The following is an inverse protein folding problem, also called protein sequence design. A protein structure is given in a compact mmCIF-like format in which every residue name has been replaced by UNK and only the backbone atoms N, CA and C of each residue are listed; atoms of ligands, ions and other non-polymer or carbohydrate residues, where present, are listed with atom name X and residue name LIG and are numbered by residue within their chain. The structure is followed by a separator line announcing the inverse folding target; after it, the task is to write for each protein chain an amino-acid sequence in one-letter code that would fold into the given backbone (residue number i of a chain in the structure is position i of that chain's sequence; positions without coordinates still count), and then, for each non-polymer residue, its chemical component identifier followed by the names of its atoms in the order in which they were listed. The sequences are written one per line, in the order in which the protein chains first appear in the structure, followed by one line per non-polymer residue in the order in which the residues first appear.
data_IF_173178647418
#
_entry.id   IF_173178647418
#
_cell.length_a   1.000
_cell.length_b   1.000
_cell.length_c   1.000
_cell.angle_alpha   90.00
_cell.angle_beta   90.00
_cell.angle_gamma   90.00
#
_symmetry.space_group_name_H-M   'P 1'
#
loop_
_entity.id
_entity.type
_entity.pdbx_description
1 polymer ?
#
# COMPACT_ATOMS: atom_id res chain seq x y z
N UNK A 1 -15.41 -17.93 6.37
CA UNK A 1 -14.29 -17.27 4.51
C UNK A 1 -13.06 -16.93 5.54
N UNK A 2 -12.22 -17.53 5.34
CA UNK A 2 -10.78 -17.19 6.28
C UNK A 2 -10.87 -15.68 5.18
N UNK A 3 -10.67 -14.80 5.13
CA UNK A 3 -10.69 -13.83 4.55
C UNK A 3 -8.87 -13.37 4.82
N UNK A 4 -8.51 -13.44 3.47
CA UNK A 4 -7.38 -13.54 2.52
C UNK A 4 -6.66 -12.79 2.52
N UNK A 5 -5.47 -12.15 3.40
CA UNK A 5 -5.11 -10.83 3.16
C UNK A 5 -3.87 -10.21 2.07
N UNK A 6 -3.52 -11.45 1.42
CA UNK A 6 -2.99 -11.45 0.26
C UNK A 6 -3.83 -10.53 -0.64
N UNK A 7 -4.87 -10.46 -1.36
CA UNK A 7 -5.72 -9.85 -2.11
C UNK A 7 -5.67 -8.41 -1.50
N UNK A 8 -5.63 -8.26 -0.37
CA UNK A 8 -5.80 -6.83 -0.14
C UNK A 8 -4.36 -5.95 -0.41
N UNK A 9 -3.38 -6.75 -0.15
CA UNK A 9 -2.11 -6.16 -0.73
C UNK A 9 -1.96 -5.68 -1.96
N UNK A 10 -2.22 -6.79 -3.28
CA UNK A 10 -2.36 -7.14 -4.42
C UNK A 10 -2.92 -5.86 -4.92
N UNK A 11 -4.05 -5.19 -4.15
CA UNK A 11 -4.60 -3.84 -4.32
C UNK A 11 -3.39 -2.60 -4.66
N UNK A 12 -2.40 -2.55 -3.65
CA UNK A 12 -1.20 -1.89 -3.86
C UNK A 12 -0.04 -2.15 -4.69
N UNK A 13 -0.06 -1.45 -5.87
CA UNK A 13 1.17 -1.63 -6.94
C UNK A 13 2.56 -2.18 -6.04
N UNK A 14 3.50 -2.78 -6.64
CA UNK A 14 4.53 -2.94 -6.19
C UNK A 14 5.73 -1.31 -6.17
N UNK A 15 6.69 -1.07 -5.36
CA UNK A 15 7.56 -0.26 -4.92
C UNK A 15 6.46 0.67 -3.97
N UNK A 16 6.95 1.95 -4.38
CA UNK A 16 6.40 3.16 -3.75
C UNK A 16 5.01 3.83 -4.71
N UNK A 17 3.96 3.92 -3.54
CA UNK A 17 3.24 4.95 -4.12
C UNK A 17 2.13 5.46 -3.46
N UNK A 18 1.31 6.28 -3.50
CA UNK A 18 0.36 7.16 -2.73
C UNK A 18 -0.98 6.55 -2.40
N UNK A 19 -1.67 6.81 -1.40
CA UNK A 19 -3.03 6.43 -0.93
C UNK A 19 -4.02 7.24 -0.68
N UNK A 20 -5.44 7.41 -0.28
CA UNK A 20 -5.62 8.40 0.35
C UNK A 20 -6.72 7.12 1.20
N UNK A 21 -6.30 7.43 2.90
CA UNK A 21 -7.31 6.87 3.81
C UNK A 21 -7.53 7.50 4.96
N UNK A 22 -8.96 7.54 4.89
CA UNK A 22 -9.58 8.64 6.21
C UNK A 22 -9.49 9.87 5.89
N UNK A 23 -9.83 10.24 4.85
CA UNK A 23 -9.41 12.08 4.21
C UNK A 23 -7.81 12.13 4.86
N UNK A 24 -6.88 11.52 4.51
CA UNK A 24 -5.78 11.58 4.60
C UNK A 24 -4.88 10.98 3.15
N UNK A 25 -3.55 11.86 3.16
CA UNK A 25 -2.62 10.74 1.94
C UNK A 25 -1.81 10.29 2.38
N UNK A 26 -1.29 9.20 2.41
CA UNK A 26 -0.17 8.02 2.89
C UNK A 26 0.69 8.08 1.43
N UNK A 27 1.75 7.88 2.27
CA UNK A 27 3.17 7.17 1.25
C UNK A 27 2.93 5.73 1.49
N UNK A 28 2.68 4.51 0.59
CA UNK A 28 2.98 3.34 0.61
C UNK A 28 4.15 2.67 0.31
N UNK A 29 5.10 1.99 0.85
CA UNK A 29 5.72 1.30 0.04
C UNK A 29 5.24 -0.81 0.02
N UNK A 30 4.76 -1.25 -0.81
CA UNK A 30 4.95 -2.77 -1.11
C UNK A 30 6.11 -3.28 -1.61
N UNK A 31 6.83 -4.41 -0.81
CA UNK A 31 7.42 -4.82 -1.25
C UNK A 31 7.59 -6.77 -1.36
N UNK A 32 8.15 -6.96 -2.71
CA UNK A 32 7.64 -8.68 -2.72
C UNK A 32 9.14 -9.22 -3.35
N UNK A 33 8.77 -10.39 -2.16
CA UNK A 33 10.28 -11.23 -2.46
C UNK A 33 10.04 -12.63 -2.27
N UNK A 34 10.90 -13.23 -2.37
CA UNK A 34 11.08 -14.78 -2.74
C UNK A 34 9.65 -15.27 -3.70
N UNK A 35 9.43 -14.37 -4.82
CA UNK A 35 8.39 -14.51 -5.68
C UNK A 35 7.21 -14.58 -5.17
N UNK A 36 6.90 -14.03 -4.09
CA UNK A 36 5.47 -13.25 -3.80
C UNK A 36 5.23 -14.08 -2.49
N UNK A 37 6.10 -15.28 -1.89
CA UNK A 37 5.85 -15.85 -0.08
C UNK A 37 6.21 -15.27 0.45
N UNK A 38 6.66 -13.57 0.67
CA UNK A 38 7.29 -12.57 1.28
C UNK A 38 6.59 -11.87 0.74
N UNK A 39 5.46 -10.65 1.70
CA UNK A 39 5.16 -9.81 1.21
C UNK A 39 5.26 -8.43 2.67
N UNK A 40 5.69 -7.20 2.15
CA UNK A 40 5.86 -6.58 3.09
C UNK A 40 4.72 -5.19 2.14
N UNK A 41 4.27 -4.59 3.72
CA UNK A 41 3.61 -3.26 3.45
C UNK A 41 4.54 -2.20 4.39
N UNK A 42 4.85 -0.89 3.87
CA UNK A 42 4.96 0.37 5.09
C UNK A 42 4.19 1.25 4.51
N UNK A 43 3.28 1.76 5.26
CA UNK A 43 2.85 2.69 5.04
C UNK A 43 2.82 4.24 5.98
N UNK A 44 3.23 5.56 5.68
CA UNK A 44 3.51 6.65 6.26
C UNK A 44 2.27 7.81 6.40
N UNK A 45 1.27 8.31 7.09
CA UNK A 45 0.92 9.24 6.71
C UNK A 45 1.66 10.52 6.47
N UNK A 46 1.11 11.23 5.26
CA UNK A 46 1.78 12.22 4.56
C UNK A 46 1.11 13.71 5.54
N UNK A 47 1.91 14.19 5.93
CA UNK A 47 1.65 15.18 7.26
C UNK A 47 1.15 15.05 8.83
N UNK A 48 0.97 13.99 9.07
CA UNK A 48 0.66 13.12 10.29
C UNK A 48 1.94 12.17 10.85
N UNK A 49 1.21 11.40 12.16
CA UNK A 49 2.53 10.58 12.72
C UNK A 49 1.38 8.96 12.43
N UNK A 50 0.61 8.93 11.53
CA UNK A 50 0.09 8.23 11.24
C UNK A 50 1.34 6.84 10.58
N UNK A 51 1.18 5.58 10.71
CA UNK A 51 2.05 4.37 10.60
C UNK A 51 1.32 2.96 10.65
N UNK A 52 1.71 2.54 9.64
CA UNK A 52 0.94 1.30 8.77
C UNK A 52 1.68 0.20 8.70
N UNK A 53 2.38 -0.79 9.00
CA UNK A 53 3.26 -1.66 8.66
C UNK A 53 2.86 -3.36 9.51
N UNK A 54 3.36 -4.10 7.82
CA UNK A 54 2.56 -5.43 8.11
C UNK A 54 3.30 -6.68 7.17
N UNK A 55 3.65 -7.80 7.86
CA UNK A 55 4.31 -8.74 6.83
C UNK A 55 3.04 -9.60 6.54
N UNK A 56 3.24 -10.24 5.06
CA UNK A 56 2.30 -11.53 5.01
C UNK A 56 3.46 -12.17 4.38
N UNK A 57 3.35 -13.52 5.07
CA UNK A 57 3.95 -14.90 4.97
C UNK A 57 3.39 -16.14 4.01
N UNK A 58 3.38 -16.73 3.16
CA UNK A 58 2.84 -17.85 2.45
C UNK A 58 4.04 -19.12 2.74
N UNK A 59 3.42 -19.61 3.61
CA UNK A 59 4.10 -21.24 4.13
C UNK A 59 4.55 -22.16 2.69
N UNK A 60 5.09 -23.40 2.69
CA UNK A 60 5.14 -24.37 1.86
C UNK A 60 4.08 -25.34 1.43
N UNK A 61 3.23 -24.82 2.73
CA UNK A 61 1.73 -26.00 2.90
C UNK A 61 1.10 -24.50 2.41
N UNK A 62 1.44 -23.60 1.96
CA UNK A 62 -0.04 -22.42 1.01
C UNK A 62 -0.49 -21.39 2.40
N UNK A 63 -0.42 -22.01 3.56
CA UNK A 63 -1.06 -21.44 4.62
C UNK A 63 -0.31 -19.46 4.70
N UNK A 64 -1.30 -18.52 4.53
CA UNK A 64 -0.83 -17.23 5.17
C UNK A 64 -0.80 -16.66 6.10
N UNK A 65 0.38 -16.16 6.49
CA UNK A 65 0.89 -15.78 7.78
C UNK A 65 0.94 -14.37 7.92
N UNK A 66 -0.15 -13.77 8.93
CA UNK A 66 -0.18 -12.13 9.02
C UNK A 66 0.92 -11.95 10.44
N UNK A 67 1.31 -10.68 9.80
CA UNK A 67 2.18 -10.44 10.98
C UNK A 67 2.35 -9.31 10.67
N UNK A 68 1.33 -8.18 11.85
CA UNK A 68 1.50 -6.42 12.06
C UNK A 68 2.42 -5.87 13.18
N UNK A 69 3.10 -5.15 12.83
CA UNK A 69 4.15 -4.39 13.69
C UNK A 69 4.04 -3.42 14.46
N UNK A 70 3.94 -3.79 15.65
CA UNK A 70 3.70 -2.68 16.99
C UNK A 70 2.51 -2.60 16.86
N UNK A 71 1.13 -2.83 16.33
CA UNK A 71 0.13 -2.37 16.37
C UNK A 71 -1.49 -3.77 16.06
N UNK A 72 -2.42 -3.14 16.11
CA UNK A 72 -3.48 -4.43 16.02
C UNK A 72 -3.58 -4.87 14.64
N UNK A 73 -3.82 -5.63 14.16
CA UNK A 73 -4.21 -6.45 13.36
C UNK A 73 -5.60 -5.89 12.33
N UNK A 74 -6.45 -5.43 13.17
CA UNK A 74 -7.65 -4.91 12.68
C UNK A 74 -7.22 -3.47 12.26
N UNK A 75 -6.53 -2.64 12.78
CA UNK A 75 -5.76 -1.54 11.92
C UNK A 75 -5.13 -1.29 10.75
N UNK A 76 -4.25 -2.59 10.28
CA UNK A 76 -3.74 -2.72 9.10
C UNK A 76 -4.82 -3.57 8.19
N UNK A 77 -5.82 -4.50 8.85
CA UNK A 77 -7.08 -4.41 7.75
C UNK A 77 -7.59 -3.56 7.39
N UNK A 78 -8.55 -2.74 8.42
CA UNK A 78 -9.19 -1.35 7.86
C UNK A 78 -8.45 -0.98 7.24
N UNK A 79 -7.12 -0.51 7.60
CA UNK A 79 -6.23 0.34 6.37
C UNK A 79 -6.28 -0.14 4.98
N UNK A 80 -5.75 -1.84 4.87
CA UNK A 80 -5.83 -1.88 4.12
C UNK A 80 -7.27 -2.29 2.69
N UNK A 81 -7.97 -2.79 3.24
CA UNK A 81 -9.56 -2.96 3.04
C UNK A 81 -9.77 -1.16 2.37
N UNK A 82 -9.61 0.01 2.91
CA UNK A 82 -10.37 1.31 2.98
C UNK A 82 -9.69 1.84 1.94
N UNK A 83 -8.07 1.75 1.76
CA UNK A 83 -7.60 2.74 1.13
C UNK A 83 -7.46 2.50 -0.56
N UNK A 84 -7.16 3.78 -1.01
CA UNK A 84 -7.63 3.78 -2.17
C UNK A 84 -6.03 4.45 -2.82
N UNK A 85 -5.68 4.01 -4.06
CA UNK A 85 -4.81 4.32 -4.87
C UNK A 85 -4.62 5.81 -5.53
N UNK A 86 -3.93 6.79 -5.22
CA UNK A 86 -4.04 8.26 -5.80
C UNK A 86 -3.16 7.57 -7.03
N UNK A 87 -4.31 7.74 -8.26
CA UNK A 87 -3.69 7.83 -9.43
C UNK A 87 -2.67 8.73 -9.78
N UNK A 88 -0.93 8.36 -10.11
CA UNK A 88 -0.05 9.19 -10.61
C UNK A 88 -0.92 10.26 -11.43
N UNK A 89 -0.08 11.36 -11.05
CA UNK A 89 -0.78 12.48 -12.19
C UNK A 89 -0.65 12.20 -13.30
N UNK A 90 -1.40 12.45 -14.53
CA UNK A 90 -0.64 11.95 -15.85
C UNK A 90 -0.09 12.93 -15.70
N UNK A 91 1.22 12.11 -16.49
CA UNK A 91 2.50 12.53 -16.69
C UNK A 91 1.98 13.66 -17.99
N UNK A 92 1.63 14.36 -17.71
CA UNK A 92 1.05 15.57 -18.95
C UNK A 92 2.64 16.47 -18.90
N UNK A 93 3.11 16.86 -20.04
CA UNK A 93 4.42 17.44 -20.63
C UNK A 93 3.46 18.63 -20.39
N UNK A 94 4.46 19.39 -19.47
CA UNK A 94 4.24 20.33 -19.92
C UNK A 94 4.04 21.17 -21.22
N UNK A 95 3.30 21.36 -21.69
CA UNK A 95 2.67 22.29 -22.83
C UNK A 95 2.79 23.85 -22.31
N UNK A 96 4.12 24.19 -22.86
CA UNK A 96 4.66 25.53 -22.38
C UNK A 96 3.87 26.41 -23.88
N UNK A 97 2.84 26.69 -23.72
CA UNK A 97 2.54 27.85 -24.56
C UNK A 97 3.29 28.47 -25.33
N UNK A 98 3.59 28.39 -26.81
CA UNK A 98 4.27 29.28 -26.58
C UNK A 98 4.44 31.11 -26.90
N UNK A 99 5.45 31.76 -26.11
CA UNK A 99 4.76 32.95 -25.97
C UNK A 99 4.31 33.99 -27.64
N UNK A 100 3.43 34.40 -26.71
CA UNK A 100 2.67 35.42 -28.38
C UNK A 100 3.84 36.15 -29.06
N UNK A 101 3.37 35.80 -30.42
CA UNK A 101 4.75 36.77 -31.41
C UNK A 101 4.65 38.20 -30.57
#
# INVERSE_FOLDING_TARGET
MDDAVEPLLARLPLGASEVRYRGARWSVTRTSLLGGRSQKVLAHELGGTGLVSANLYVGEDGLERFRPCEMPAEVVLDFLAGCVPVAAPPTGGWQAEPPPV
#
